data_IF_217544952338
#
_entry.id   IF_217544952338
#
_cell.length_a   1.000
_cell.length_b   1.000
_cell.length_c   1.000
_cell.angle_alpha   90.00
_cell.angle_beta   90.00
_cell.angle_gamma   90.00
#
_symmetry.space_group_name_H-M   'P 1'
#
loop_
_entity.id
_entity.type
_entity.pdbx_description
1 polymer ?
#
# COMPACT_ATOMS: atom_id res chain seq x y z
N UNK A 1 -36.07 -5.72 -5.80
CA UNK A 1 -35.58 -5.70 -6.57
C UNK A 1 -33.48 -5.69 -6.60
N UNK A 2 -33.45 -6.70 -5.05
CA UNK A 2 -31.75 -6.68 -4.92
C UNK A 2 -31.44 -7.32 -5.37
N UNK A 3 -31.64 -8.42 -6.13
CA UNK A 3 -31.04 -9.44 -6.48
C UNK A 3 -30.15 -9.35 -7.67
N UNK A 4 -29.97 -8.41 -8.43
CA UNK A 4 -29.72 -8.48 -9.50
C UNK A 4 -27.95 -7.23 -9.80
N UNK A 5 -27.51 -6.80 -8.13
CA UNK A 5 -26.39 -5.94 -8.25
C UNK A 5 -25.38 -6.87 -7.68
N UNK A 6 -25.66 -8.21 -6.82
CA UNK A 6 -24.17 -9.46 -6.77
C UNK A 6 -23.94 -10.04 -7.69
N UNK A 7 -24.45 -10.38 -8.70
CA UNK A 7 -24.21 -10.80 -9.65
C UNK A 7 -23.00 -10.30 -10.91
N UNK A 8 -23.00 -8.78 -10.61
CA UNK A 8 -21.78 -8.32 -11.45
C UNK A 8 -20.90 -8.15 -10.40
N UNK A 9 -20.45 -8.42 -8.98
CA UNK A 9 -18.96 -8.79 -8.77
C UNK A 9 -18.30 -10.02 -9.03
N UNK A 10 -19.69 -11.20 -8.70
CA UNK A 10 -19.36 -12.49 -9.14
C UNK A 10 -19.07 -12.49 -10.00
N UNK A 11 -19.61 -11.95 -11.23
CA UNK A 11 -18.92 -11.79 -12.74
C UNK A 11 -17.63 -11.28 -12.79
N UNK A 12 -17.25 -10.19 -11.88
CA UNK A 12 -15.64 -9.55 -11.74
C UNK A 12 -14.84 -10.78 -11.16
N UNK A 13 -15.35 -11.10 -10.15
CA UNK A 13 -14.04 -11.97 -9.32
C UNK A 13 -14.20 -13.18 -10.09
N UNK A 14 -14.80 -13.59 -11.03
CA UNK A 14 -15.17 -15.06 -11.75
C UNK A 14 -14.33 -14.95 -13.20
N UNK A 15 -14.72 -13.67 -13.86
CA UNK A 15 -13.64 -13.21 -14.45
C UNK A 15 -12.34 -13.21 -14.55
N UNK A 16 -12.05 -12.44 -13.25
CA UNK A 16 -10.52 -12.34 -12.28
C UNK A 16 -10.06 -13.33 -12.39
N UNK A 17 -10.67 -14.47 -11.78
CA UNK A 17 -10.11 -15.90 -11.20
C UNK A 17 -10.19 -16.87 -12.91
N UNK A 18 -11.18 -16.44 -13.40
CA UNK A 18 -10.79 -17.17 -14.85
C UNK A 18 -9.23 -16.59 -15.61
N UNK A 19 -9.18 -15.35 -15.93
CA UNK A 19 -7.86 -14.91 -15.64
C UNK A 19 -6.57 -15.46 -15.32
N UNK A 20 -7.18 -15.93 -14.16
CA UNK A 20 -6.13 -16.30 -13.28
C UNK A 20 -6.14 -17.74 -13.59
N UNK A 21 -6.82 -18.64 -14.24
CA UNK A 21 -7.12 -19.94 -14.36
C UNK A 21 -6.53 -19.89 -15.75
N UNK A 22 -6.11 -19.06 -16.74
CA UNK A 22 -5.56 -19.18 -17.98
C UNK A 22 -3.99 -18.43 -17.84
N UNK A 23 -3.19 -18.43 -17.16
CA UNK A 23 -1.78 -18.39 -16.72
C UNK A 23 -1.10 -19.18 -18.35
N UNK A 24 -1.49 -18.69 -19.07
CA UNK A 24 0.02 -18.79 -20.14
C UNK A 24 1.33 -17.94 -19.48
N UNK A 25 2.57 -19.00 -20.05
CA UNK A 25 3.72 -18.19 -19.82
C UNK A 25 3.93 -16.92 -20.98
N UNK A 26 3.55 -15.99 -20.14
CA UNK A 26 3.54 -14.77 -20.99
C UNK A 26 5.30 -14.50 -21.14
N UNK A 27 5.51 -14.39 -22.52
CA UNK A 27 6.63 -14.50 -23.17
C UNK A 27 7.11 -12.68 -23.76
N UNK A 28 6.32 -11.94 -22.61
CA UNK A 28 6.48 -10.63 -22.49
C UNK A 28 7.56 -10.27 -21.30
N UNK A 29 7.84 -11.22 -20.51
CA UNK A 29 8.65 -10.84 -18.88
C UNK A 29 10.05 -10.43 -19.62
N UNK A 30 10.26 -9.22 -20.04
CA UNK A 30 11.59 -8.18 -20.12
C UNK A 30 12.45 -8.15 -19.00
N UNK A 31 12.27 -9.74 -18.23
CA UNK A 31 13.33 -9.79 -17.39
C UNK A 31 14.87 -10.18 -17.93
N UNK A 32 15.05 -9.98 -18.83
CA UNK A 32 16.44 -10.00 -19.68
C UNK A 32 17.56 -9.09 -19.48
N UNK A 33 18.42 -8.90 -18.17
CA UNK A 33 19.78 -8.84 -17.72
C UNK A 33 20.00 -7.38 -18.50
N UNK A 34 20.10 -6.33 -17.57
CA UNK A 34 20.35 -4.54 -17.79
C UNK A 34 21.00 -4.32 -19.62
N UNK A 35 20.15 -3.90 -19.96
CA UNK A 35 19.71 -2.90 -21.60
C UNK A 35 21.67 -2.48 -21.35
N UNK A 36 22.52 -2.92 -22.21
CA UNK A 36 23.46 -2.26 -22.39
C UNK A 36 23.02 -0.90 -23.30
N UNK A 37 22.84 0.25 -22.81
CA UNK A 37 22.43 1.22 -22.79
C UNK A 37 23.14 1.70 -24.61
N UNK A 38 22.71 1.03 -25.66
CA UNK A 38 23.69 1.45 -27.11
C UNK A 38 23.06 2.77 -27.57
N UNK A 39 22.43 3.50 -26.78
CA UNK A 39 22.37 4.93 -26.85
C UNK A 39 23.07 5.66 -25.74
N UNK A 40 23.73 6.83 -26.41
CA UNK A 40 24.32 8.14 -25.68
C UNK A 40 23.81 8.47 -24.15
N UNK A 41 23.63 7.57 -22.99
CA UNK A 41 23.15 7.47 -21.76
C UNK A 41 22.96 9.09 -21.28
N UNK A 42 23.87 10.20 -21.86
CA UNK A 42 24.10 11.60 -21.54
C UNK A 42 22.49 12.20 -21.73
N UNK A 43 22.08 12.00 -23.05
CA UNK A 43 21.06 12.75 -23.63
C UNK A 43 19.89 11.94 -23.09
N UNK A 44 19.61 10.48 -22.72
CA UNK A 44 18.65 9.84 -22.38
C UNK A 44 18.47 10.35 -20.73
N UNK A 45 19.59 10.43 -19.60
CA UNK A 45 19.47 11.06 -18.76
C UNK A 45 19.24 12.33 -18.63
N UNK A 46 19.54 13.28 -19.31
CA UNK A 46 19.49 14.73 -20.05
C UNK A 46 17.83 14.79 -19.65
N UNK A 47 17.25 14.18 -21.51
CA UNK A 47 15.74 13.85 -21.99
C UNK A 47 15.01 13.66 -20.08
N UNK A 48 15.23 12.56 -19.40
CA UNK A 48 14.42 12.67 -18.71
C UNK A 48 14.14 13.77 -17.24
N UNK A 49 15.69 13.43 -17.01
CA UNK A 49 15.27 15.38 -16.16
C UNK A 49 14.76 16.26 -16.01
N UNK A 50 14.97 16.56 -18.08
CA UNK A 50 14.35 17.51 -18.31
C UNK A 50 12.93 17.41 -18.09
N UNK A 51 12.24 16.67 -18.74
CA UNK A 51 10.60 15.86 -18.79
C UNK A 51 10.06 16.23 -17.57
N UNK A 52 11.05 15.56 -16.47
CA UNK A 52 10.47 15.85 -14.86
C UNK A 52 10.52 17.12 -14.70
N UNK A 53 10.98 18.06 -14.82
CA UNK A 53 11.53 19.36 -14.71
C UNK A 53 10.42 20.16 -15.16
N UNK A 54 10.48 19.92 -16.18
CA UNK A 54 9.41 20.53 -17.14
C UNK A 54 7.74 20.20 -16.78
N UNK A 55 7.53 19.13 -16.30
CA UNK A 55 6.18 18.53 -15.66
C UNK A 55 5.81 19.17 -14.58
N UNK A 56 6.80 19.01 -13.32
CA UNK A 56 6.94 20.11 -12.30
C UNK A 56 6.32 21.90 -12.53
N UNK A 57 7.08 22.10 -13.57
CA UNK A 57 7.38 23.91 -14.37
C UNK A 57 5.68 24.02 -14.44
N UNK A 58 5.37 22.98 -15.27
CA UNK A 58 3.97 23.21 -16.06
C UNK A 58 2.91 23.17 -14.94
N UNK A 59 2.82 22.01 -13.92
CA UNK A 59 1.92 21.84 -12.80
C UNK A 59 2.20 23.53 -11.68
N UNK A 60 3.10 24.28 -11.87
CA UNK A 60 2.99 25.30 -10.96
C UNK A 60 2.33 26.54 -11.54
N UNK A 61 1.93 26.40 -13.53
CA UNK A 61 1.18 27.26 -14.03
C UNK A 61 -0.29 26.91 -13.84
N UNK A 62 -0.58 25.77 -13.55
CA UNK A 62 -1.91 25.13 -13.53
C UNK A 62 -2.56 25.64 -12.61
N UNK A 63 -4.21 26.41 -12.54
CA UNK A 63 -4.82 26.59 -11.62
C UNK A 63 -5.30 25.75 -10.66
N UNK A 64 -4.62 25.64 -9.15
CA UNK A 64 -5.19 24.74 -7.80
C UNK A 64 -6.69 24.31 -8.31
N UNK A 65 -7.51 24.93 -8.89
CA UNK A 65 -9.02 24.70 -8.94
C UNK A 65 -9.55 23.52 -10.26
N UNK A 66 -8.44 23.27 -11.01
CA UNK A 66 -8.39 22.52 -12.28
C UNK A 66 -8.20 20.83 -11.65
N UNK A 67 -6.82 21.29 -10.85
CA UNK A 67 -6.35 19.91 -9.82
C UNK A 67 -7.49 19.22 -9.46
N UNK A 68 -7.94 20.22 -8.21
CA UNK A 68 -9.36 19.83 -7.28
C UNK A 68 -10.27 19.03 -7.84
N UNK A 69 -10.91 19.98 -9.13
CA UNK A 69 -11.76 19.11 -10.04
C UNK A 69 -11.60 17.67 -10.28
N UNK A 70 -10.36 17.58 -10.99
CA UNK A 70 -9.95 16.29 -11.66
C UNK A 70 -9.77 15.10 -10.37
N UNK A 71 -8.99 15.68 -9.27
CA UNK A 71 -9.06 15.02 -8.08
C UNK A 71 -10.39 14.46 -7.93
N UNK A 72 -11.43 15.05 -7.34
CA UNK A 72 -12.59 14.76 -7.27
C UNK A 72 -13.56 13.98 -8.14
N UNK A 73 -12.90 14.12 -9.63
CA UNK A 73 -13.76 13.16 -10.46
C UNK A 73 -13.57 12.04 -10.04
N UNK A 74 -14.87 11.42 -9.79
CA UNK A 74 -15.44 10.49 -9.05
C UNK A 74 -16.40 9.31 -10.33
N UNK A 75 -15.73 8.17 -10.63
CA UNK A 75 -16.70 7.52 -11.12
C UNK A 75 -17.47 6.38 -10.64
N UNK A 76 -18.96 6.51 -10.19
CA UNK A 76 -19.50 5.43 -9.09
C UNK A 76 -19.44 4.52 -9.88
N UNK A 77 -18.51 3.29 -9.63
CA UNK A 77 -18.20 2.10 -10.33
C UNK A 77 -18.77 0.71 -9.55
N UNK A 78 -19.77 1.29 -8.06
CA UNK A 78 -20.23 0.47 -7.17
C UNK A 78 -19.99 1.02 -6.10
N UNK A 79 -20.73 -0.07 -5.02
CA UNK A 79 -20.62 0.17 -3.59
C UNK A 79 -19.60 -1.55 -3.27
N UNK A 80 -18.32 -1.27 -2.65
CA UNK A 80 -17.80 -2.53 -2.15
C UNK A 80 -19.12 -2.69 -0.94
N UNK A 81 -19.19 -4.45 -0.67
CA UNK A 81 -19.74 -4.92 0.44
C UNK A 81 -18.46 -4.85 1.41
N UNK A 82 -19.36 -4.18 2.84
CA UNK A 82 -18.49 -3.94 3.84
C UNK A 82 -17.90 -5.64 4.17
N UNK A 83 -16.53 -6.01 3.86
CA UNK A 83 -16.07 -7.10 4.27
C UNK A 83 -15.16 -6.74 5.24
N UNK A 84 -15.18 -7.82 6.67
CA UNK A 84 -14.51 -7.35 7.81
C UNK A 84 -12.87 -7.41 7.14
N UNK A 85 -11.98 -6.64 7.75
CA UNK A 85 -10.86 -6.65 7.22
C UNK A 85 -10.09 -7.55 7.94
N UNK A 86 -10.31 -8.23 8.81
CA UNK A 86 -9.22 -8.75 10.01
C UNK A 86 -8.78 -9.97 8.90
N UNK A 87 -9.49 -10.96 9.03
CA UNK A 87 -9.30 -12.24 8.11
C UNK A 87 -8.40 -11.55 6.98
N UNK A 88 -8.83 -11.17 5.90
CA UNK A 88 -7.90 -10.38 4.78
C UNK A 88 -6.78 -10.14 5.29
N UNK A 89 -6.48 -8.93 6.37
CA UNK A 89 -5.86 -8.43 6.47
C UNK A 89 -4.58 -9.49 7.27
N UNK A 90 -4.84 -10.72 8.14
CA UNK A 90 -4.20 -11.58 8.74
C UNK A 90 -3.61 -12.79 7.92
N UNK A 91 -4.41 -12.60 6.40
CA UNK A 91 -4.03 -13.31 5.20
C UNK A 91 -3.11 -12.73 4.49
N UNK A 92 -3.28 -11.44 4.89
CA UNK A 92 -1.85 -10.45 3.65
C UNK A 92 -0.62 -10.48 5.03
N UNK A 93 -0.80 -10.18 6.21
CA UNK A 93 0.39 -10.73 7.28
C UNK A 93 1.06 -12.19 7.13
N UNK A 94 -0.14 -12.60 7.01
CA UNK A 94 0.87 -14.83 6.33
C UNK A 94 1.66 -14.34 5.44
N UNK A 95 0.83 -13.67 4.44
CA UNK A 95 1.96 -13.62 2.96
C UNK A 95 2.95 -12.94 3.12
N UNK A 96 3.22 -11.71 4.06
CA UNK A 96 4.09 -11.54 4.08
C UNK A 96 5.22 -12.09 4.77
N UNK A 97 4.80 -12.46 6.35
CA UNK A 97 5.92 -13.58 6.91
C UNK A 97 6.43 -14.53 5.85
N UNK A 98 5.73 -15.33 5.08
CA UNK A 98 6.05 -16.35 3.85
C UNK A 98 7.09 -15.60 2.78
N UNK A 99 6.34 -14.06 2.48
CA UNK A 99 7.53 -13.59 1.57
C UNK A 99 8.75 -12.83 1.82
N UNK A 100 8.84 -12.45 3.19
CA UNK A 100 10.25 -12.33 3.95
C UNK A 100 10.76 -13.66 4.37
N UNK A 101 10.51 -14.82 4.50
CA UNK A 101 10.89 -15.78 4.94
C UNK A 101 11.74 -16.95 3.62
N UNK A 102 11.05 -16.31 2.06
CA UNK A 102 11.28 -17.00 1.35
C UNK A 102 12.68 -15.91 0.68
N UNK A 103 12.66 -14.30 0.79
CA UNK A 103 13.84 -13.82 0.94
C UNK A 103 14.80 -13.98 1.34
N UNK A 104 14.95 -14.19 2.88
CA UNK A 104 16.03 -14.51 3.76
C UNK A 104 16.44 -16.19 3.84
N UNK A 105 15.74 -17.05 3.69
CA UNK A 105 16.24 -18.53 3.26
C UNK A 105 15.92 -18.93 2.04
N UNK A 106 15.40 -18.52 0.58
CA UNK A 106 15.20 -18.95 -0.72
C UNK A 106 16.31 -18.80 -1.70
N UNK A 107 15.91 -18.50 -2.68
CA UNK A 107 17.23 -18.42 -3.44
C UNK A 107 17.83 -17.06 -3.76
N UNK A 108 19.07 -16.80 -3.70
CA UNK A 108 19.45 -15.39 -4.15
C UNK A 108 18.99 -14.74 -5.17
N UNK A 109 18.50 -15.86 -5.90
CA UNK A 109 18.25 -15.00 -7.89
C UNK A 109 16.71 -14.14 -7.31
N UNK A 110 17.11 -13.05 -7.86
CA UNK A 110 15.78 -11.80 -8.17
C UNK A 110 14.41 -12.51 -8.83
N UNK A 111 14.96 -13.68 -9.53
CA UNK A 111 13.86 -14.37 -10.27
C UNK A 111 13.34 -15.39 -9.79
N UNK A 112 13.99 -16.26 -9.51
CA UNK A 112 13.24 -17.17 -8.65
C UNK A 112 12.73 -17.95 -7.56
N UNK A 113 13.22 -15.90 -6.57
CA UNK A 113 12.80 -15.88 -5.59
C UNK A 113 11.24 -14.80 -5.84
N UNK A 114 10.20 -15.37 -4.75
CA UNK A 114 8.81 -14.19 -5.12
C UNK A 114 9.23 -13.30 -4.61
N UNK A 115 9.72 -13.18 -3.83
CA UNK A 115 9.45 -11.74 -2.96
C UNK A 115 10.05 -10.22 -3.63
N UNK A 116 10.96 -10.18 -4.69
CA UNK A 116 11.20 -8.97 -4.96
C UNK A 116 9.96 -9.12 -5.86
N UNK A 117 9.58 -9.51 -7.05
CA UNK A 117 8.03 -9.48 -7.77
C UNK A 117 7.40 -9.09 -6.76
N UNK A 118 6.82 -9.69 -5.68
CA UNK A 118 5.35 -9.40 -5.13
C UNK A 118 5.64 -8.08 -4.53
N UNK A 119 6.72 -7.37 -4.11
CA UNK A 119 7.01 -5.95 -3.58
C UNK A 119 6.98 -5.15 -4.76
N UNK A 120 7.77 -5.45 -6.18
CA UNK A 120 7.95 -4.41 -6.87
C UNK A 120 6.56 -4.45 -7.95
N UNK A 121 6.30 -5.48 -8.35
CA UNK A 121 5.52 -5.71 -9.49
C UNK A 121 4.11 -5.54 -9.16
N UNK A 122 3.58 -6.50 -8.04
CA UNK A 122 2.56 -6.60 -7.70
C UNK A 122 2.05 -5.30 -6.34
N UNK A 123 2.79 -5.43 -5.43
CA UNK A 123 2.38 -4.59 -4.51
C UNK A 123 2.72 -3.28 -4.94
N UNK A 124 4.00 -2.69 -5.63
CA UNK A 124 4.20 -1.59 -5.51
C UNK A 124 3.50 -1.30 -7.36
N UNK A 125 3.50 -1.63 -8.30
CA UNK A 125 2.69 -1.63 -9.31
C UNK A 125 1.16 -1.49 -9.74
N UNK A 126 0.96 -3.06 -9.28
CA UNK A 126 -0.35 -3.48 -9.73
C UNK A 126 -1.43 -2.89 -8.99
N UNK A 127 -1.30 -2.74 -7.49
CA UNK A 127 -2.28 -2.56 -6.75
C UNK A 127 -2.09 -0.94 -6.41
N UNK A 128 -1.16 -0.21 -6.51
CA UNK A 128 -1.56 1.14 -6.80
C UNK A 128 -2.61 1.63 -7.78
N UNK A 129 -1.80 0.78 -9.18
CA UNK A 129 -3.21 0.79 -10.36
C UNK A 129 -4.52 0.28 -9.93
N UNK A 130 -4.88 -0.81 -9.29
CA UNK A 130 -6.11 -1.08 -8.56
C UNK A 130 -6.77 -0.61 -8.05
N UNK A 131 -5.64 0.43 -6.76
CA UNK A 131 -5.71 1.50 -5.59
C UNK A 131 -7.44 2.61 -6.50
N UNK A 132 -6.24 3.15 -8.20
CA UNK A 132 -6.95 3.90 -8.94
C UNK A 132 -8.58 3.82 -9.53
N UNK A 133 -8.58 2.05 -9.94
CA UNK A 133 -10.03 1.91 -9.90
C UNK A 133 -11.05 1.83 -8.96
N UNK A 134 -10.45 0.96 -7.82
CA UNK A 134 -11.48 0.48 -6.82
C UNK A 134 -11.36 0.99 -5.47
N UNK A 135 -10.34 2.36 -5.16
CA UNK A 135 -10.36 2.87 -4.15
C UNK A 135 -9.54 2.54 -3.08
N UNK A 136 -10.09 2.64 -1.79
CA UNK A 136 -9.37 1.56 -0.78
C UNK A 136 -9.11 0.46 -0.20
N UNK A 137 -8.32 -0.21 -1.29
CA UNK A 137 -8.53 -1.71 -1.39
C UNK A 137 -7.37 -1.61 0.36
N UNK A 138 -6.37 -0.77 0.61
CA UNK A 138 -5.59 -1.17 1.79
C UNK A 138 -6.52 -1.24 2.86
N UNK A 139 -7.51 -0.82 3.24
CA UNK A 139 -8.47 -1.27 4.30
C UNK A 139 -8.54 -2.92 4.33
N UNK A 140 -8.46 -3.56 3.59
CA UNK A 140 -8.66 -5.15 3.28
C UNK A 140 -7.45 -5.68 3.71
N UNK A 141 -6.46 -5.30 2.95
CA UNK A 141 -4.70 -5.84 2.43
C UNK A 141 -3.89 -5.74 3.45
N UNK A 142 -4.28 -4.40 4.13
CA UNK A 142 -2.89 -4.13 4.79
C UNK A 142 -2.16 -5.37 6.00
N UNK A 143 -0.98 -5.24 6.57
CA UNK A 143 -0.80 -6.77 6.93
C UNK A 143 -0.49 -6.02 9.00
N UNK A 144 -1.36 -5.30 9.30
CA UNK A 144 -1.32 -4.50 10.71
C UNK A 144 -2.70 -5.25 11.30
N UNK A 145 -3.53 -5.08 10.92
CA UNK A 145 -4.98 -5.32 11.55
C UNK A 145 -5.03 -6.32 11.94
N UNK A 146 -4.95 -7.53 11.29
CA UNK A 146 -4.68 -8.91 10.97
C UNK A 146 -3.66 -9.32 12.43
N UNK A 147 -2.09 -9.02 11.98
CA UNK A 147 -0.94 -8.79 13.34
C UNK A 147 -1.84 -8.58 14.59
N UNK A 148 -2.04 -7.58 14.97
CA UNK A 148 -2.59 -6.69 15.96
C UNK A 148 -3.81 -7.49 16.54
N UNK A 149 -4.78 -8.02 15.56
CA UNK A 149 -6.11 -8.67 16.41
C UNK A 149 -5.53 -10.32 16.59
N UNK A 150 -4.50 -10.47 16.12
CA UNK A 150 -4.13 -12.09 16.28
C UNK A 150 -3.45 -11.58 17.65
N UNK A 151 -2.58 -10.53 17.81
CA UNK A 151 -1.59 -10.66 18.90
C UNK A 151 -2.65 -10.25 20.20
N UNK A 152 -3.75 -9.23 20.20
CA UNK A 152 -4.61 -8.99 21.34
C UNK A 152 -5.21 -10.25 21.66
N UNK A 153 -5.89 -11.53 20.86
CA UNK A 153 -6.16 -12.24 21.31
C UNK A 153 -5.50 -13.10 22.01
N UNK A 154 -3.98 -13.34 21.69
CA UNK A 154 -3.10 -14.61 22.33
C UNK A 154 -2.84 -14.01 23.41
N UNK A 155 -2.52 -12.34 24.00
CA UNK A 155 -2.56 -11.70 24.80
C UNK A 155 -3.84 -11.81 25.43
N UNK A 156 -5.01 -12.41 25.17
CA UNK A 156 -5.68 -12.47 26.51
C UNK A 156 -6.82 -10.68 26.64
N UNK A 157 -6.46 -10.16 25.35
CA UNK A 157 -6.90 -8.95 24.96
C UNK A 157 -6.47 -7.25 25.73
N UNK A 158 -5.23 -7.86 26.40
CA UNK A 158 -4.07 -7.02 27.50
C UNK A 158 -4.33 -5.77 26.01
N UNK A 159 -3.98 -5.42 24.90
CA UNK A 159 -3.48 -4.76 23.91
C UNK A 159 -4.41 -3.85 23.99
N UNK A 160 -5.79 -4.28 23.80
CA UNK A 160 -6.76 -3.56 23.55
C UNK A 160 -7.38 -3.13 24.78
N UNK A 161 -6.95 -3.24 26.05
CA UNK A 161 -6.73 -2.94 27.15
C UNK A 161 -6.15 -1.97 28.00
N UNK A 162 -5.02 -1.76 27.00
CA UNK A 162 -3.70 -0.88 27.18
C UNK A 162 -4.25 0.08 27.34
N UNK A 163 -3.70 1.33 28.25
CA UNK A 163 -3.61 2.54 27.91
C UNK A 163 -3.44 3.32 26.59
N UNK A 164 -4.00 3.97 25.76
CA UNK A 164 -3.15 4.59 25.04
C UNK A 164 -2.24 5.33 24.98
N UNK A 165 -0.66 5.12 25.18
CA UNK A 165 0.23 6.28 25.42
C UNK A 165 0.18 7.72 24.49
N UNK A 166 0.13 8.58 24.98
CA UNK A 166 -0.52 10.00 24.15
C UNK A 166 1.25 10.21 22.80
N UNK A 167 0.46 9.90 21.94
CA UNK A 167 1.67 10.61 20.56
C UNK A 167 2.59 11.71 20.65
N UNK A 168 3.68 11.22 20.82
CA UNK A 168 3.96 13.31 21.13
C UNK A 168 4.14 14.12 20.50
N UNK A 169 3.31 15.03 20.59
CA UNK A 169 3.31 16.22 19.31
C UNK A 169 4.05 16.62 18.27
N UNK A 170 5.89 16.65 19.31
CA UNK A 170 7.17 16.62 18.17
C UNK A 170 7.49 15.68 17.60
N UNK A 171 6.53 14.59 17.03
CA UNK A 171 7.42 13.48 16.39
C UNK A 171 6.41 13.47 15.07
N UNK A 172 5.00 14.26 14.96
CA UNK A 172 4.34 14.66 14.40
C UNK A 172 4.23 13.75 13.04
N UNK A 173 4.80 14.01 11.94
CA UNK A 173 4.65 13.40 10.77
C UNK A 173 6.41 12.85 10.49
N UNK A 174 7.16 13.05 11.06
CA UNK A 174 8.68 12.60 10.83
C UNK A 174 8.94 11.11 10.52
N UNK A 175 8.20 10.46 11.55
CA UNK A 175 8.29 9.01 10.92
C UNK A 175 8.02 8.33 9.93
N UNK A 176 6.91 8.86 9.25
CA UNK A 176 6.13 8.95 8.16
C UNK A 176 7.20 9.06 6.90
N UNK A 177 7.50 10.19 7.12
CA UNK A 177 8.40 11.38 5.92
C UNK A 177 9.91 10.71 6.36
N UNK A 178 10.46 9.83 7.05
CA UNK A 178 11.63 9.11 6.94
C UNK A 178 11.78 7.77 6.47
N UNK A 179 10.56 7.05 6.87
CA UNK A 179 10.22 5.81 6.41
C UNK A 179 9.58 6.47 4.68
N UNK A 180 8.96 7.17 4.35
CA UNK A 180 8.73 7.48 3.21
C UNK A 180 9.77 7.67 2.50
N UNK A 181 11.05 8.69 2.59
CA UNK A 181 12.29 8.98 1.82
C UNK A 181 13.13 7.53 1.52
N UNK A 182 12.94 6.60 2.95
CA UNK A 182 13.99 5.78 3.05
C UNK A 182 13.49 4.96 1.95
N UNK A 183 12.47 4.31 1.82
CA UNK A 183 11.96 3.75 0.55
C UNK A 183 12.08 4.45 -0.67
N UNK A 184 11.99 5.48 -0.50
CA UNK A 184 12.12 6.33 -2.27
C UNK A 184 14.08 6.30 -2.58
N UNK A 185 14.52 6.25 -1.60
CA UNK A 185 16.07 5.99 -1.37
C UNK A 185 16.68 4.36 -2.34
N UNK A 186 15.54 3.96 -1.36
CA UNK A 186 15.82 2.38 -2.21
C UNK A 186 15.47 2.28 -3.11
N UNK A 187 13.89 2.68 -4.12
CA UNK A 187 13.60 2.68 -4.91
C UNK A 187 14.81 3.30 -5.89
N UNK A 188 14.99 4.12 -5.69
CA UNK A 188 15.97 5.10 -7.09
C UNK A 188 17.09 5.15 -7.05
N UNK A 189 17.97 4.74 -5.90
CA UNK A 189 19.53 4.90 -5.65
C UNK A 189 19.98 3.60 -5.11
N UNK A 190 19.41 2.46 -4.66
CA UNK A 190 20.13 1.78 -3.77
C UNK A 190 20.45 0.82 -5.53
N UNK A 191 21.36 0.33 -5.30
CA UNK A 191 22.37 -1.19 -6.34
C UNK A 191 21.46 -1.90 -6.72
N UNK A 192 21.38 -2.53 -5.47
CA UNK A 192 20.68 -3.78 -5.33
C UNK A 192 19.18 -4.10 -4.73
N UNK A 193 18.44 -3.13 -5.31
CA UNK A 193 16.80 -3.10 -4.70
C UNK A 193 16.43 -4.76 -4.99
N UNK A 194 16.69 -5.35 -5.56
CA UNK A 194 16.30 -6.99 -6.48
C UNK A 194 16.82 -7.82 -5.48
N UNK A 195 18.20 -7.84 -4.68
CA UNK A 195 18.70 -8.24 -3.49
C UNK A 195 17.36 -9.10 -2.85
N UNK A 196 16.68 -10.67 -2.18
CA UNK A 196 15.92 -11.31 -1.83
C UNK A 196 16.08 -10.77 -0.55
N UNK A 197 17.84 -10.89 -0.34
CA UNK A 197 18.13 -10.91 1.02
C UNK A 197 17.66 -9.64 1.84
N UNK A 198 18.50 -8.54 1.20
CA UNK A 198 18.23 -7.42 1.61
C UNK A 198 17.29 -6.81 1.96
N UNK A 199 16.46 -6.87 0.56
CA UNK A 199 14.88 -6.76 0.16
C UNK A 199 13.72 -7.06 1.79
N UNK A 200 14.52 -8.40 2.10
CA UNK A 200 13.68 -9.19 3.11
C UNK A 200 13.76 -8.55 4.32
N UNK A 201 15.17 -7.80 4.72
CA UNK A 201 15.23 -7.20 5.83
C UNK A 201 14.52 -5.27 5.77
N UNK A 202 14.81 -5.18 4.98
CA UNK A 202 14.39 -3.72 4.55
C UNK A 202 12.29 -4.01 4.55
N UNK A 203 11.94 -4.74 4.07
CA UNK A 203 10.93 -4.96 4.33
C UNK A 203 10.34 -5.24 5.85
N UNK A 204 10.94 -6.30 6.46
CA UNK A 204 10.43 -6.72 8.09
C UNK A 204 10.84 -4.89 8.77
N UNK A 205 12.07 -4.43 8.42
CA UNK A 205 12.17 -3.37 9.30
C UNK A 205 10.84 -2.19 9.07
N UNK A 206 11.09 -1.82 7.97
CA UNK A 206 9.41 -0.95 7.82
C UNK A 206 8.19 -1.52 8.31
N UNK A 207 7.73 -2.80 8.39
CA UNK A 207 6.69 -3.60 8.72
C UNK A 207 6.72 -3.01 10.40
N UNK A 208 7.75 -3.31 10.83
CA UNK A 208 8.16 -3.34 12.38
C UNK A 208 8.18 -1.60 12.96
N UNK A 209 8.79 -0.69 12.27
CA UNK A 209 8.67 0.52 12.20
C UNK A 209 7.28 1.06 12.20
N UNK A 210 6.38 0.69 11.38
CA UNK A 210 5.08 1.08 11.44
C UNK A 210 4.11 0.23 11.76
N UNK A 211 4.00 -1.08 12.54
CA UNK A 211 4.00 -1.41 13.40
C UNK A 211 3.78 -1.12 14.56
N UNK A 212 4.64 -0.47 15.33
CA UNK A 212 5.48 0.13 16.58
C UNK A 212 4.00 1.64 16.50
N UNK A 213 4.48 1.83 15.39
CA UNK A 213 3.68 3.36 14.95
C UNK A 213 1.91 3.02 15.72
N UNK A 214 1.25 1.60 15.03
CA UNK A 214 0.29 1.49 15.27
C UNK A 214 -0.12 1.20 16.77
N UNK A 215 0.79 0.52 17.35
CA UNK A 215 0.83 -0.41 18.50
C UNK A 215 0.12 0.55 19.52
N UNK A 216 -0.75 0.51 20.49
CA UNK A 216 -1.86 1.08 21.68
C UNK A 216 -1.07 2.02 22.71
N UNK A 217 0.76 1.64 22.23
CA UNK A 217 1.92 2.52 22.79
C UNK A 217 2.22 3.73 22.27
N UNK A 218 1.32 4.33 21.11
CA UNK A 218 1.50 5.14 20.56
C UNK A 218 0.74 6.17 19.91
N UNK A 219 -1.03 5.09 20.00
CA UNK A 219 -1.78 6.41 19.00
C UNK A 219 -2.99 7.45 19.94
N UNK A 220 -2.13 8.80 20.07
CA UNK A 220 -2.72 9.96 20.68
C UNK A 220 -4.51 9.74 20.16
N UNK A 221 -4.91 10.98 20.79
CA UNK A 221 -6.75 11.22 21.21
C UNK A 221 -7.09 11.83 19.65
N UNK A 222 -6.11 11.68 18.55
CA UNK A 222 -6.86 12.56 17.59
C UNK A 222 -8.25 11.73 16.84
N UNK A 223 -8.60 11.03 17.08
CA UNK A 223 -10.25 10.62 16.52
C UNK A 223 -11.21 10.70 17.45
N UNK A 224 -11.03 11.81 18.66
CA UNK A 224 -11.89 11.80 19.62
C UNK A 224 -13.11 13.27 19.52
N UNK A 225 -11.90 14.02 18.59
CA UNK A 225 -12.23 15.33 17.57
C UNK A 225 -13.60 15.42 16.69
N UNK A 226 -13.88 14.20 16.36
CA UNK A 226 -14.95 14.06 15.04
C UNK A 226 -16.25 13.35 15.74
N UNK A 227 -16.07 12.83 16.92
CA UNK A 227 -17.50 12.25 17.36
C UNK A 227 -18.24 13.18 18.48
N UNK A 228 -17.73 14.45 18.51
CA UNK A 228 -18.54 15.59 19.66
C UNK A 228 -19.46 16.35 19.07
N UNK A 229 -18.62 16.13 17.32
CA UNK A 229 -19.82 17.43 16.24
C UNK A 229 -21.10 16.71 16.27
N UNK A 230 -21.32 15.54 16.08
CA UNK A 230 -22.51 14.95 15.97
C UNK A 230 -23.82 14.69 17.09
N UNK A 231 -23.34 14.73 18.04
CA UNK A 231 -23.84 14.61 19.55
C UNK A 231 -25.07 16.25 19.74
N UNK A 232 -24.82 17.05 19.02
CA UNK A 232 -24.88 18.36 19.39
C UNK A 232 -26.04 18.81 18.51
N UNK A 233 -26.24 18.36 17.29
CA UNK A 233 -27.50 18.17 16.09
C UNK A 233 -28.56 17.60 16.60
N UNK A 234 -29.17 17.64 17.54
CA UNK A 234 -30.66 17.62 18.13
C UNK A 234 -31.51 19.00 18.58
N UNK A 235 -31.84 19.90 17.62
CA UNK A 235 -32.89 20.39 17.81
C UNK A 235 -34.88 19.95 17.43
N UNK A 236 -34.46 19.62 18.42
CA UNK A 236 -36.28 19.49 18.75
C UNK A 236 -36.82 19.51 20.45
N UNK A 237 -36.95 21.05 20.29
CA UNK A 237 -37.90 21.72 21.24
C UNK A 237 -38.04 23.17 20.78
N UNK A 238 -40.01 23.24 20.91
CA UNK A 238 -40.38 24.66 20.69
C UNK A 238 -40.79 24.94 18.83
#
# INVERSE_FOLDING_TARGET
MAACRGSKIWAVVILASAAVAHITPAEAHGAERGFVLLLPTGYYLFGGAAAVAASFLLLCFVPPRIVDRLARARWPLGTMPAISPAPTSLAAFLLLCLLIAAGLFGSRDPLANPLPLMVWTVWWVAITLLHAVFGNLWALINPWIGAYTLLDRLGGGRLSRSRMLAYPPWLGYWPAILLFLGFAWLELVYPATDDPERLAVAVAVYWLAAFAGLSPLVIGPALEGGRLSLALATPGAA
#
